data_IF_995053690357
#
_entry.id   IF_995053690357
#
_cell.length_a   1.000
_cell.length_b   1.000
_cell.length_c   1.000
_cell.angle_alpha   90.00
_cell.angle_beta   90.00
_cell.angle_gamma   90.00
#
_symmetry.space_group_name_H-M   'P 1'
#
loop_
_entity.id
_entity.type
_entity.pdbx_description
1 polymer ?
#
# COMPACT_ATOMS: atom_id res chain seq x y z
N UNK A 1 -26.64 -24.07 17.01
CA UNK A 1 -27.45 -23.84 15.66
C UNK A 1 -26.04 -23.04 14.82
N UNK A 2 -24.83 -24.15 14.14
CA UNK A 2 -24.14 -23.24 13.90
C UNK A 2 -24.44 -23.14 12.18
N UNK A 3 -24.46 -21.72 11.95
CA UNK A 3 -24.64 -21.05 10.83
C UNK A 3 -23.67 -21.25 10.44
N UNK A 4 -23.07 -21.88 9.08
CA UNK A 4 -22.13 -22.16 8.31
C UNK A 4 -22.47 -20.53 7.28
N UNK A 5 -21.82 -19.72 7.53
CA UNK A 5 -22.66 -18.69 6.27
C UNK A 5 -20.57 -18.43 6.20
N UNK A 6 -20.37 -19.22 5.03
CA UNK A 6 -18.94 -19.71 4.55
C UNK A 6 -20.06 -18.71 3.08
N UNK A 7 -20.13 -17.92 2.59
CA UNK A 7 -18.61 -17.17 2.27
C UNK A 7 -18.61 -17.48 0.77
N UNK A 8 -19.08 -16.55 -0.59
CA UNK A 8 -18.40 -16.00 -1.70
C UNK A 8 -19.12 -14.62 -1.90
N UNK A 9 -18.18 -14.01 -1.32
CA UNK A 9 -18.01 -12.37 -1.89
C UNK A 9 -17.12 -12.39 -2.85
N UNK A 10 -16.88 -13.42 -3.37
CA UNK A 10 -16.08 -13.66 -4.24
C UNK A 10 -16.53 -14.60 -5.67
N UNK A 11 -16.56 -14.42 -6.67
CA UNK A 11 -16.90 -15.03 -7.74
C UNK A 11 -16.49 -15.28 -9.23
N UNK A 12 -16.68 -15.85 -10.31
CA UNK A 12 -16.08 -15.79 -11.53
C UNK A 12 -17.96 -15.28 -12.73
N UNK A 13 -17.77 -14.58 -13.29
CA UNK A 13 -18.80 -14.42 -14.33
C UNK A 13 -18.87 -15.08 -15.47
N UNK A 14 -19.66 -14.96 -16.31
CA UNK A 14 -19.77 -16.03 -17.39
C UNK A 14 -18.30 -15.97 -18.93
N UNK A 15 -18.45 -14.47 -18.36
CA UNK A 15 -16.44 -14.58 -19.29
C UNK A 15 -15.47 -14.98 -18.67
N UNK A 16 -15.32 -15.59 -18.13
CA UNK A 16 -14.44 -16.10 -17.04
C UNK A 16 -13.58 -15.10 -15.69
N UNK A 17 -14.12 -13.96 -15.50
CA UNK A 17 -13.30 -12.85 -14.56
C UNK A 17 -14.29 -13.16 -13.03
N UNK A 18 -13.09 -12.83 -12.38
CA UNK A 18 -13.24 -12.68 -10.95
C UNK A 18 -14.36 -11.30 -10.75
N UNK A 19 -15.10 -11.56 -9.76
CA UNK A 19 -15.82 -10.50 -9.67
C UNK A 19 -16.05 -10.75 -7.64
N UNK A 20 -15.52 -9.46 -7.16
CA UNK A 20 -15.81 -9.07 -5.74
C UNK A 20 -17.39 -8.02 -5.52
N UNK A 21 -17.65 -8.74 -4.43
CA UNK A 21 -19.19 -8.08 -3.54
C UNK A 21 -18.32 -7.03 -2.79
N UNK A 22 -18.45 -5.80 -2.95
CA UNK A 22 -18.08 -4.80 -1.78
C UNK A 22 -19.26 -4.27 -0.46
N UNK A 23 -19.43 -5.80 -0.02
CA UNK A 23 -20.27 -5.12 1.24
C UNK A 23 -19.66 -4.83 2.24
N UNK A 24 -21.15 -4.33 2.95
CA UNK A 24 -20.52 -3.54 4.84
C UNK A 24 -20.73 -4.98 5.45
N UNK A 25 -19.15 -5.15 6.47
CA UNK A 25 -19.03 -5.72 7.00
C UNK A 25 -19.95 -5.02 8.75
N UNK A 26 -20.40 -6.13 9.46
CA UNK A 26 -20.82 -5.79 11.31
C UNK A 26 -20.51 -7.21 11.41
N UNK A 27 -19.42 -7.09 13.17
CA UNK A 27 -18.93 -8.19 13.74
C UNK A 27 -18.57 -7.25 14.58
N UNK A 28 -19.01 -8.24 15.91
CA UNK A 28 -18.22 -8.02 17.17
C UNK A 28 -17.19 -8.61 17.01
N UNK A 29 -16.12 -8.44 18.07
CA UNK A 29 -14.71 -9.11 18.59
C UNK A 29 -14.56 -8.71 20.25
N UNK A 30 -13.47 -9.69 20.26
CA UNK A 30 -13.20 -9.83 22.41
C UNK A 30 -12.25 -8.44 22.16
N UNK A 31 -12.84 -8.29 23.76
CA UNK A 31 -11.34 -7.39 23.88
C UNK A 31 -10.35 -6.93 23.67
N UNK A 32 -9.40 -8.37 23.92
CA UNK A 32 -8.34 -8.68 23.59
C UNK A 32 -7.73 -9.11 22.35
N UNK A 33 -9.11 -9.16 21.29
CA UNK A 33 -8.45 -9.25 19.86
C UNK A 33 -7.65 -8.45 19.29
N UNK A 34 -6.10 -8.98 19.21
CA UNK A 34 -4.88 -8.12 18.62
C UNK A 34 -5.31 -7.57 17.34
N UNK A 35 -6.25 -7.62 16.74
CA UNK A 35 -6.95 -6.94 15.19
C UNK A 35 -7.92 -5.78 15.58
N UNK A 36 -8.03 -5.86 17.00
CA UNK A 36 -9.37 -4.91 16.76
C UNK A 36 -9.39 -3.61 16.03
N UNK A 37 -8.21 -2.98 16.27
CA UNK A 37 -8.01 -1.80 15.27
C UNK A 37 -8.16 -1.94 14.20
N UNK A 38 -7.43 -2.79 13.50
CA UNK A 38 -7.70 -2.93 11.71
C UNK A 38 -9.30 -3.46 11.73
N UNK A 39 -10.14 -4.16 12.28
CA UNK A 39 -11.22 -4.59 12.88
C UNK A 39 -12.35 -3.29 13.02
N UNK A 40 -11.71 -2.38 13.72
CA UNK A 40 -12.73 -1.26 14.18
C UNK A 40 -12.69 -0.59 12.97
N UNK A 41 -11.71 -0.18 12.19
CA UNK A 41 -11.66 0.91 10.76
C UNK A 41 -12.39 0.31 9.43
N UNK A 42 -12.07 -1.10 9.37
CA UNK A 42 -12.78 -1.68 8.34
C UNK A 42 -14.40 -1.57 8.64
N UNK A 43 -14.85 -1.74 10.20
CA UNK A 43 -16.26 -1.81 10.34
C UNK A 43 -16.96 0.05 10.30
N UNK A 44 -15.93 0.86 10.11
CA UNK A 44 -16.48 2.32 10.41
C UNK A 44 -16.13 2.89 9.07
N UNK A 45 -15.58 2.38 8.54
CA UNK A 45 -15.19 3.15 6.80
C UNK A 45 -16.32 2.01 6.53
N UNK A 46 -16.77 0.99 6.45
CA UNK A 46 -17.84 0.12 5.76
C UNK A 46 -19.10 0.93 6.12
N UNK A 47 -19.19 2.40 6.64
CA UNK A 47 -20.40 3.06 6.64
C UNK A 47 -20.43 4.34 5.66
N UNK A 48 -19.44 4.10 4.60
CA UNK A 48 -19.00 4.65 3.65
C UNK A 48 -19.67 4.12 2.25
N UNK A 49 -20.28 5.14 1.51
CA UNK A 49 -20.91 3.95 0.25
C UNK A 49 -19.48 4.44 -0.57
N UNK A 50 -18.60 3.40 -0.93
CA UNK A 50 -17.33 4.19 -2.05
C UNK A 50 -17.63 3.88 -3.28
N UNK A 51 -18.51 3.81 -3.76
CA UNK A 51 -19.34 3.89 -5.56
C UNK A 51 -19.48 5.87 -5.31
N UNK A 52 -20.03 6.42 -4.52
CA UNK A 52 -20.41 8.02 -4.59
C UNK A 52 -18.91 8.97 -5.13
N UNK A 53 -17.80 8.36 -4.87
CA UNK A 53 -16.61 9.37 -5.32
C UNK A 53 -16.57 8.55 -6.78
N UNK A 54 -16.58 7.52 -6.85
CA UNK A 54 -15.88 6.23 -7.75
C UNK A 54 -17.07 7.40 -9.06
N UNK A 55 -18.39 7.30 -8.96
CA UNK A 55 -19.37 7.32 -9.73
C UNK A 55 -19.13 8.70 -10.23
N UNK A 56 -18.45 9.93 -9.12
CA UNK A 56 -18.18 11.42 -10.07
C UNK A 56 -16.90 10.96 -10.67
N UNK A 57 -15.51 10.24 -10.33
CA UNK A 57 -14.28 10.31 -11.02
C UNK A 57 -14.77 9.77 -12.36
N UNK A 58 -15.64 8.53 -12.57
CA UNK A 58 -16.06 7.73 -14.05
C UNK A 58 -17.24 8.87 -14.75
N UNK A 59 -18.01 9.47 -14.34
CA UNK A 59 -18.63 10.82 -15.33
C UNK A 59 -17.29 12.15 -15.54
N UNK A 60 -16.70 12.17 -14.60
CA UNK A 60 -16.03 13.27 -14.84
C UNK A 60 -14.41 13.20 -15.97
N UNK A 61 -13.87 12.10 -16.11
CA UNK A 61 -12.55 11.26 -16.50
C UNK A 61 -13.21 10.77 -18.05
N UNK A 62 -14.51 10.15 -17.84
CA UNK A 62 -14.60 9.01 -19.08
C UNK A 62 -14.04 7.84 -18.96
N UNK A 63 -13.69 7.19 -17.98
CA UNK A 63 -13.32 5.70 -17.47
C UNK A 63 -14.19 5.30 -16.69
N UNK A 64 -13.99 3.59 -17.29
CA UNK A 64 -15.35 2.92 -16.44
C UNK A 64 -15.03 2.73 -15.00
N UNK A 65 -16.07 2.48 -13.91
CA UNK A 65 -15.81 2.97 -12.65
C UNK A 65 -15.15 1.68 -12.53
N UNK A 66 -15.04 0.44 -12.52
CA UNK A 66 -14.73 -0.80 -12.54
C UNK A 66 -12.98 -0.28 -12.45
N UNK A 67 -13.03 0.49 -13.85
CA UNK A 67 -10.79 0.08 -14.18
C UNK A 67 -10.55 1.25 -12.63
N UNK A 68 -11.60 2.03 -12.44
CA UNK A 68 -10.91 3.15 -10.99
C UNK A 68 -11.00 2.42 -9.86
N UNK A 69 -11.93 1.61 -9.56
CA UNK A 69 -11.97 0.84 -8.30
C UNK A 69 -10.85 -0.23 -8.59
N UNK A 70 -10.50 -0.92 -9.32
CA UNK A 70 -8.94 -1.81 -9.58
C UNK A 70 -8.23 -0.83 -9.54
N UNK A 71 -8.11 0.39 -9.93
CA UNK A 71 -7.00 1.52 -9.91
C UNK A 71 -6.33 1.91 -8.04
N UNK A 72 -7.90 2.27 -7.47
CA UNK A 72 -8.15 2.48 -5.83
C UNK A 72 -7.32 1.37 -5.06
N UNK A 73 -7.97 0.06 -5.49
CA UNK A 73 -7.44 -1.22 -4.63
C UNK A 73 -6.28 -1.66 -4.69
N UNK A 74 -5.48 -1.90 -6.26
CA UNK A 74 -4.08 -2.01 -6.53
C UNK A 74 -3.42 -1.00 -5.91
N UNK A 75 -3.11 0.57 -5.61
CA UNK A 75 -2.95 1.16 -5.31
C UNK A 75 -2.78 1.52 -3.81
N UNK A 76 -3.85 1.06 -2.88
CA UNK A 76 -3.87 0.85 -1.53
C UNK A 76 -3.30 -0.33 -1.37
N UNK A 77 -3.68 -1.30 -1.83
CA UNK A 77 -3.33 -3.16 -1.33
C UNK A 77 -1.67 -3.26 -1.77
N UNK A 78 -1.48 -2.27 -2.96
CA UNK A 78 0.46 -2.35 -2.83
C UNK A 78 0.99 -1.15 -2.13
N UNK A 79 -0.05 -0.36 -1.23
CA UNK A 79 0.90 1.25 -0.60
C UNK A 79 2.00 0.72 -0.15
N UNK A 80 2.00 -0.14 0.92
CA UNK A 80 2.64 -1.14 1.99
C UNK A 80 4.71 -1.43 0.66
N UNK A 81 4.02 -1.79 -0.33
CA UNK A 81 4.87 -2.10 -1.53
C UNK A 81 5.13 -1.20 -2.05
N UNK A 82 4.18 -0.02 -2.42
CA UNK A 82 4.68 1.49 -3.26
C UNK A 82 6.24 1.75 -2.93
N UNK A 83 7.05 1.50 -1.96
CA UNK A 83 8.02 1.92 -1.82
C UNK A 83 9.43 1.25 -2.95
N UNK A 84 8.72 -0.53 -3.08
CA UNK A 84 9.42 -0.80 -3.89
C UNK A 84 9.48 -0.59 -5.59
N UNK A 85 7.99 0.01 -6.22
CA UNK A 85 7.65 0.36 -7.14
C UNK A 85 8.77 2.15 -7.12
N UNK A 86 8.56 2.50 -6.20
CA UNK A 86 9.56 3.95 -6.66
C UNK A 86 10.89 3.61 -6.63
N UNK A 87 11.15 3.41 -5.49
CA UNK A 87 12.93 2.66 -5.29
C UNK A 87 13.25 1.48 -6.38
N UNK A 88 12.24 0.53 -6.84
CA UNK A 88 12.65 -0.47 -7.66
C UNK A 88 13.64 -1.44 -6.88
N UNK A 89 13.59 -2.81 -7.58
CA UNK A 89 14.40 -3.72 -6.93
C UNK A 89 15.63 -3.61 -6.93
N UNK A 90 16.12 -2.16 -7.27
CA UNK A 90 17.79 -2.40 -7.60
C UNK A 90 18.16 -1.64 -6.11
N UNK A 91 17.52 -0.60 -5.96
CA UNK A 91 17.45 0.57 -4.94
C UNK A 91 17.07 0.08 -3.34
N UNK A 92 15.93 -1.11 -3.58
CA UNK A 92 16.00 -1.52 -2.12
C UNK A 92 17.14 -2.70 -1.41
N UNK A 93 17.42 -3.58 -2.13
CA UNK A 93 18.61 -3.75 -1.53
C UNK A 93 20.13 -3.39 -1.73
N UNK A 94 20.05 -2.30 -2.15
CA UNK A 94 21.36 -1.33 -1.93
C UNK A 94 21.53 -0.96 -0.63
N UNK A 95 20.02 -0.18 -0.23
CA UNK A 95 20.32 0.00 1.46
C UNK A 95 20.04 -0.58 2.03
N UNK A 96 19.37 -1.88 1.93
CA UNK A 96 19.45 -2.51 2.72
C UNK A 96 20.35 -3.62 3.26
N UNK A 97 21.65 -3.71 2.18
CA UNK A 97 22.81 -4.49 2.33
C UNK A 97 23.85 -3.94 3.58
N UNK A 98 23.69 -2.83 3.84
CA UNK A 98 24.26 -1.88 5.02
C UNK A 98 24.36 -2.51 6.47
N UNK A 99 22.13 -2.56 6.49
CA UNK A 99 21.67 -2.74 7.63
C UNK A 99 22.24 -4.48 7.58
N UNK A 100 21.80 -4.88 6.74
CA UNK A 100 22.16 -6.64 6.90
C UNK A 100 23.22 -6.94 7.51
N UNK A 101 24.18 -6.36 6.97
CA UNK A 101 25.97 -6.34 7.58
C UNK A 101 25.88 -6.18 9.01
N UNK A 102 25.36 -5.08 9.26
CA UNK A 102 25.87 -4.76 10.67
C UNK A 102 24.86 -5.44 11.71
N UNK A 103 23.53 -6.33 11.10
CA UNK A 103 22.78 -7.12 11.93
C UNK A 103 23.24 -7.84 12.05
N UNK A 104 24.08 -8.68 11.31
CA UNK A 104 24.77 -9.66 11.07
C UNK A 104 26.09 -10.13 12.20
N UNK A 105 26.58 -8.78 12.28
CA UNK A 105 27.91 -8.03 13.14
C UNK A 105 27.12 -8.22 14.48
N UNK A 106 25.91 -8.02 14.94
CA UNK A 106 25.54 -7.29 16.34
C UNK A 106 26.23 -6.46 17.05
N UNK A 107 26.53 -5.89 16.41
CA UNK A 107 27.44 -4.75 16.68
C UNK A 107 27.22 -3.21 16.64
N UNK A 108 27.33 -2.32 17.46
CA UNK A 108 26.47 -0.89 17.48
C UNK A 108 27.28 -0.15 16.65
N UNK A 109 28.63 -0.23 17.01
CA UNK A 109 29.97 0.49 15.91
C UNK A 109 29.20 0.50 14.43
N UNK A 110 29.36 -1.10 14.13
CA UNK A 110 28.75 -1.52 13.08
C UNK A 110 27.64 -0.84 12.49
N UNK A 111 26.37 -0.72 13.51
CA UNK A 111 24.67 -0.23 13.20
C UNK A 111 25.07 1.67 12.86
N UNK A 112 25.88 1.60 13.34
CA UNK A 112 26.32 3.51 13.29
C UNK A 112 26.90 3.69 12.03
N UNK A 113 27.75 2.79 11.85
CA UNK A 113 28.64 2.36 10.26
C UNK A 113 27.57 2.55 9.27
N UNK A 114 26.51 1.38 9.61
CA UNK A 114 25.24 1.42 8.92
C UNK A 114 24.22 2.35 8.45
N UNK A 115 24.10 3.27 9.53
CA UNK A 115 23.53 4.54 9.70
C UNK A 115 24.26 5.90 8.73
N UNK A 116 25.74 5.88 8.92
CA UNK A 116 25.95 6.90 8.13
C UNK A 116 25.92 6.59 6.96
N UNK A 117 25.99 5.41 6.00
CA UNK A 117 26.37 5.21 5.04
C UNK A 117 24.48 5.22 4.27
N UNK A 118 23.76 5.10 4.76
CA UNK A 118 22.43 5.49 4.54
C UNK A 118 21.97 6.72 4.78
N UNK A 119 22.48 7.40 5.46
CA UNK A 119 22.14 8.42 5.96
C UNK A 119 22.79 9.06 4.16
N UNK A 120 23.71 9.12 3.44
CA UNK A 120 24.56 9.44 2.27
C UNK A 120 23.61 9.36 1.59
N UNK A 121 23.28 7.95 1.40
CA UNK A 121 22.42 7.48 0.19
C UNK A 121 21.58 8.54 0.17
N UNK A 122 20.67 8.55 1.11
CA UNK A 122 18.97 9.07 1.40
C UNK A 122 19.68 11.23 0.93
N UNK A 123 20.91 11.39 1.07
CA UNK A 123 20.72 12.89 1.11
C UNK A 123 20.71 13.06 -0.30
N UNK A 124 21.30 12.23 -1.24
CA UNK A 124 21.30 12.40 -2.56
C UNK A 124 20.30 12.38 -3.43
N UNK A 125 19.62 11.49 -2.83
CA UNK A 125 17.95 11.84 -3.19
C UNK A 125 16.88 12.27 -2.88
N UNK A 126 17.41 13.44 -1.43
CA UNK A 126 16.67 14.30 -1.01
C UNK A 126 16.97 15.41 -1.73
N UNK A 127 18.24 15.85 -2.55
CA UNK A 127 18.45 16.81 -3.18
C UNK A 127 17.34 17.23 -4.11
N UNK A 128 16.68 16.63 -4.57
CA UNK A 128 15.70 17.06 -5.91
C UNK A 128 14.64 17.25 -5.15
N UNK A 129 14.38 17.01 -3.68
CA UNK A 129 12.85 17.11 -3.09
C UNK A 129 13.14 18.38 -2.41
N UNK A 130 14.40 19.11 -2.23
CA UNK A 130 14.93 20.50 -1.64
C UNK A 130 15.63 21.35 -2.12
N UNK A 131 15.82 20.93 -3.29
CA UNK A 131 15.71 22.21 -4.40
C UNK A 131 16.03 21.21 -5.52
N UNK A 132 14.43 21.40 -6.45
CA UNK A 132 13.64 21.14 -7.73
C UNK A 132 14.69 21.81 -8.96
N UNK A 133 15.47 22.43 -8.54
CA UNK A 133 15.82 23.01 -10.16
C UNK A 133 17.42 22.08 -10.40
N UNK A 134 17.77 21.43 -9.11
CA UNK A 134 19.04 20.61 -9.48
C UNK A 134 19.10 19.59 -10.61
N UNK A 135 17.97 19.60 -10.92
CA UNK A 135 17.28 18.17 -12.15
C UNK A 135 16.50 19.36 -12.86
N UNK A 136 16.85 19.86 -14.41
CA UNK A 136 16.10 20.41 -15.14
C UNK A 136 15.21 19.50 -15.53
N UNK A 137 13.90 20.07 -15.55
CA UNK A 137 12.84 19.36 -16.16
C UNK A 137 13.30 18.37 -18.22
N UNK A 138 13.50 17.20 -18.03
CA UNK A 138 13.82 17.05 -18.92
C UNK A 138 12.37 16.47 -19.90
N UNK A 139 12.63 17.91 -20.86
CA UNK A 139 11.61 18.19 -21.84
C UNK A 139 11.30 16.78 -22.59
N UNK A 140 10.37 16.75 -23.34
CA UNK A 140 9.73 15.70 -23.71
C UNK A 140 9.77 15.97 -25.04
#
# INVERSE_FOLDING_TARGET
MDADTGTQDVWTDDEGNEVVCLRRWKASWPADDRHANFKTEVTTYGLLDPLVTLRGMSRNLDIPIGAIARYVLAKWATGGSGGLLELGPVMVPRMWAPIAAAEEADDDEERLKAYHQLRQMISWLKVPLDDPSVYPAQQD
#
